data_IF_247406542404
#
_entry.id   IF_247406542404
#
_cell.length_a   1.000
_cell.length_b   1.000
_cell.length_c   1.000
_cell.angle_alpha   90.00
_cell.angle_beta   90.00
_cell.angle_gamma   90.00
#
_symmetry.space_group_name_H-M   'P 1'
#
loop_
_entity.id
_entity.type
_entity.pdbx_description
1 polymer ?
#
# COMPACT_ATOMS: atom_id res chain seq x y z
N UNK A 1 72.44 -31.22 -27.42
CA UNK A 1 72.09 -30.31 -25.82
C UNK A 1 72.41 -28.79 -26.66
N UNK A 2 71.83 -27.50 -26.14
CA UNK A 2 70.89 -27.46 -25.17
C UNK A 2 70.37 -26.47 -24.84
N UNK A 3 69.05 -26.23 -24.46
CA UNK A 3 68.04 -25.01 -23.72
C UNK A 3 67.72 -23.82 -24.29
N UNK A 4 66.42 -23.67 -23.80
CA UNK A 4 65.91 -22.17 -24.03
C UNK A 4 64.72 -21.99 -24.18
N UNK A 5 63.81 -22.56 -23.36
CA UNK A 5 62.64 -21.98 -22.27
C UNK A 5 62.17 -20.64 -23.17
N UNK A 6 60.36 -20.89 -23.48
CA UNK A 6 59.72 -19.25 -23.24
C UNK A 6 58.16 -20.28 -23.36
N UNK A 7 57.64 -20.19 -22.68
CA UNK A 7 56.35 -19.45 -22.23
C UNK A 7 55.58 -19.38 -23.23
N UNK A 8 54.29 -20.00 -23.43
CA UNK A 8 53.26 -18.72 -24.03
C UNK A 8 51.98 -19.50 -23.42
N UNK A 9 51.19 -19.21 -22.82
CA UNK A 9 49.70 -19.57 -22.50
C UNK A 9 49.50 -18.29 -22.32
N UNK A 10 48.37 -18.01 -23.51
CA UNK A 10 47.32 -17.19 -24.00
C UNK A 10 45.99 -17.71 -23.86
N UNK A 11 45.76 -17.31 -22.45
CA UNK A 11 44.07 -17.46 -22.14
C UNK A 11 43.68 -16.53 -22.42
N UNK A 12 42.64 -16.69 -23.71
CA UNK A 12 42.14 -15.77 -24.31
C UNK A 12 40.09 -15.62 -23.94
N UNK A 13 40.37 -15.06 -22.54
CA UNK A 13 38.89 -15.20 -22.05
C UNK A 13 38.65 -13.68 -22.22
N UNK A 14 38.27 -12.90 -23.12
CA UNK A 14 37.46 -11.99 -23.34
C UNK A 14 36.77 -11.88 -24.44
N UNK A 15 35.70 -12.13 -24.10
CA UNK A 15 34.27 -12.50 -24.80
C UNK A 15 33.21 -13.37 -23.75
N UNK A 16 33.19 -13.36 -22.58
CA UNK A 16 32.01 -12.83 -21.73
C UNK A 16 31.64 -11.30 -22.04
N UNK A 17 30.89 -10.79 -23.05
CA UNK A 17 29.91 -9.91 -23.25
C UNK A 17 29.53 -9.76 -21.59
N UNK A 18 29.35 -8.48 -20.97
CA UNK A 18 28.35 -8.18 -20.23
C UNK A 18 27.21 -8.31 -20.83
N UNK A 19 26.33 -9.65 -20.46
CA UNK A 19 25.24 -9.57 -20.51
C UNK A 19 25.00 -8.47 -19.62
N UNK A 20 24.56 -7.13 -20.45
CA UNK A 20 23.82 -5.99 -19.90
C UNK A 20 22.22 -6.68 -19.72
N UNK A 21 22.41 -7.43 -17.98
CA UNK A 21 21.51 -7.32 -17.11
C UNK A 21 21.03 -6.13 -17.59
N UNK A 22 19.74 -6.45 -18.73
CA UNK A 22 18.69 -5.71 -18.46
C UNK A 22 18.09 -5.89 -17.46
N UNK A 23 18.18 -5.08 -16.26
CA UNK A 23 17.32 -4.91 -15.26
C UNK A 23 16.11 -4.73 -15.98
N UNK A 24 15.07 -5.56 -16.30
CA UNK A 24 13.91 -5.59 -15.86
C UNK A 24 13.38 -5.31 -14.85
N UNK A 25 13.60 -3.83 -15.35
CA UNK A 25 12.76 -2.64 -14.44
C UNK A 25 12.01 -3.13 -13.17
N UNK A 26 11.79 -3.33 -12.55
CA UNK A 26 11.15 -4.03 -11.06
C UNK A 26 9.70 -3.37 -11.55
N UNK A 27 8.95 -4.17 -11.90
CA UNK A 27 7.54 -3.57 -13.15
C UNK A 27 6.80 -2.65 -11.42
N UNK A 28 7.58 -1.28 -11.04
CA UNK A 28 7.29 -0.56 -10.25
C UNK A 28 5.62 -1.03 -9.60
N UNK A 29 5.58 -1.74 -8.54
CA UNK A 29 3.94 -2.30 -8.65
C UNK A 29 3.10 -1.25 -7.64
N UNK A 30 2.57 -1.38 -8.05
CA UNK A 30 1.11 -0.32 -7.41
C UNK A 30 0.17 -1.10 -6.97
N UNK A 31 0.08 -0.84 -5.45
CA UNK A 31 -0.48 -1.52 -3.89
C UNK A 31 -2.51 -1.08 -4.05
N UNK A 32 -3.67 -1.72 -4.29
CA UNK A 32 -4.56 -1.77 -4.28
C UNK A 32 -4.87 -2.72 -2.87
N UNK A 33 -5.37 -1.37 -1.76
CA UNK A 33 -5.94 -2.44 -0.24
C UNK A 33 -7.44 -1.96 -0.55
N UNK A 34 -8.51 -3.36 -0.30
CA UNK A 34 -9.82 -3.11 -0.11
C UNK A 34 -10.23 -3.38 0.97
N UNK A 35 -11.42 -2.63 1.80
CA UNK A 35 -11.80 -3.20 3.02
C UNK A 35 -13.72 -2.88 2.54
N UNK A 36 -14.36 -4.47 2.55
CA UNK A 36 -15.65 -4.15 2.30
C UNK A 36 -16.26 -4.62 3.85
N UNK A 37 -17.17 -3.43 4.55
CA UNK A 37 -18.11 -3.52 5.66
C UNK A 37 -19.30 -4.33 4.92
N UNK A 38 -19.39 -5.29 4.59
CA UNK A 38 -20.82 -5.80 4.21
C UNK A 38 -22.45 -5.53 4.69
N UNK A 39 -22.11 -4.92 5.93
CA UNK A 39 -23.44 -5.06 6.89
C UNK A 39 -23.90 -3.70 6.39
N UNK A 40 -23.23 -2.62 6.45
CA UNK A 40 -23.19 -1.05 5.60
C UNK A 40 -23.11 -1.20 4.26
N UNK A 41 -22.82 -1.68 3.59
CA UNK A 41 -22.30 -1.65 1.82
C UNK A 41 -21.16 -0.71 1.77
N UNK A 42 -20.53 -0.17 2.99
CA UNK A 42 -19.12 0.64 2.99
C UNK A 42 -18.35 0.04 2.15
N UNK A 43 -17.39 0.22 1.04
CA UNK A 43 -16.21 0.07 0.62
C UNK A 43 -14.88 1.40 1.16
N UNK A 44 -13.96 1.32 1.20
CA UNK A 44 -12.88 1.49 1.65
C UNK A 44 -11.65 1.47 0.46
N UNK A 45 -11.32 2.24 0.15
CA UNK A 45 -9.88 2.21 -1.15
C UNK A 45 -8.44 2.74 -0.41
N UNK A 46 -7.40 1.90 -0.18
CA UNK A 46 -6.29 2.25 -0.48
C UNK A 46 -5.80 2.29 -1.83
N UNK A 47 -4.93 3.35 -2.34
CA UNK A 47 -4.34 2.71 -3.84
C UNK A 47 -2.92 3.57 -3.36
N UNK A 48 -1.74 3.03 -3.84
CA UNK A 48 -0.37 3.51 -4.19
C UNK A 48 0.27 3.28 -5.13
N UNK A 49 0.37 4.17 -5.74
CA UNK A 49 1.08 4.55 -7.30
C UNK A 49 2.38 4.69 -6.95
N UNK A 50 3.52 4.84 -8.04
CA UNK A 50 4.92 5.77 -7.84
C UNK A 50 4.75 6.80 -8.04
N UNK A 51 4.92 7.89 -7.05
CA UNK A 51 4.76 9.39 -7.83
C UNK A 51 5.14 10.07 -8.89
N UNK A 52 6.88 9.44 -9.04
CA UNK A 52 7.43 10.18 -10.21
C UNK A 52 6.59 9.32 -11.65
N UNK A 53 6.11 8.09 -11.88
CA UNK A 53 5.46 7.54 -12.44
C UNK A 53 4.21 8.34 -13.32
N UNK A 54 3.45 8.67 -12.09
CA UNK A 54 1.73 9.31 -12.01
C UNK A 54 2.24 10.68 -12.54
N UNK A 55 3.46 11.53 -12.24
CA UNK A 55 3.71 12.56 -12.68
C UNK A 55 4.31 12.63 -14.21
N UNK A 56 5.20 11.75 -14.00
CA UNK A 56 5.09 11.30 -15.65
C UNK A 56 4.20 10.90 -16.46
N UNK A 57 3.13 10.51 -16.42
CA UNK A 57 1.98 9.87 -16.63
C UNK A 57 1.27 11.39 -17.74
N UNK A 58 1.60 12.10 -16.59
CA UNK A 58 0.27 13.32 -16.31
C UNK A 58 0.96 14.00 -17.18
N UNK A 59 2.53 14.14 -17.71
CA UNK A 59 2.97 15.25 -18.33
C UNK A 59 3.97 16.26 -18.12
N UNK A 60 4.25 16.03 -16.43
CA UNK A 60 4.95 17.15 -15.73
C UNK A 60 6.52 17.29 -15.63
N UNK A 61 6.97 15.88 -15.91
CA UNK A 61 8.22 15.07 -15.70
C UNK A 61 8.16 14.45 -16.47
N UNK A 62 9.75 14.32 -16.99
CA UNK A 62 10.32 13.47 -18.04
C UNK A 62 10.63 12.03 -17.48
N UNK A 63 10.59 10.94 -18.55
CA UNK A 63 11.05 9.53 -17.76
C UNK A 63 12.26 9.31 -16.87
N UNK A 64 11.95 9.07 -15.82
CA UNK A 64 13.18 8.43 -14.34
C UNK A 64 13.71 9.81 -13.92
N UNK A 65 13.23 11.04 -14.23
CA UNK A 65 13.24 12.30 -13.43
C UNK A 65 12.64 12.18 -11.92
N UNK A 66 13.29 12.68 -10.87
CA UNK A 66 12.78 12.40 -9.37
C UNK A 66 11.67 13.08 -9.59
N UNK A 67 10.78 12.71 -8.51
CA UNK A 67 9.71 13.95 -8.63
C UNK A 67 9.90 14.57 -6.84
N UNK A 68 9.41 15.35 -6.29
CA UNK A 68 9.68 16.31 -5.51
C UNK A 68 8.11 16.62 -4.70
N UNK A 69 7.55 16.55 -3.12
CA UNK A 69 6.30 16.78 -3.02
C UNK A 69 5.55 18.32 -3.63
N UNK A 70 6.55 19.20 -3.62
CA UNK A 70 6.35 20.85 -4.08
C UNK A 70 6.26 20.92 -5.62
N UNK A 71 6.47 19.83 -6.22
CA UNK A 71 6.16 19.81 -7.38
C UNK A 71 4.70 19.17 -7.33
N UNK A 72 4.18 18.11 -6.53
CA UNK A 72 2.94 17.38 -6.81
C UNK A 72 1.74 18.60 -6.17
N UNK A 73 2.35 19.03 -5.33
CA UNK A 73 1.33 20.21 -4.47
C UNK A 73 0.34 20.44 -5.18
N UNK A 74 0.65 21.45 -6.09
CA UNK A 74 -0.10 22.48 -6.90
C UNK A 74 -1.28 21.51 -7.68
N UNK A 75 -0.51 19.99 -7.80
CA UNK A 75 -2.00 19.40 -8.89
C UNK A 75 -2.52 18.54 -7.85
N UNK A 76 -2.63 18.51 -7.16
CA UNK A 76 -3.10 17.73 -6.15
C UNK A 76 -4.98 16.85 -6.39
N UNK A 77 -5.15 17.86 -6.63
CA UNK A 77 -6.49 17.98 -7.55
C UNK A 77 -7.21 17.69 -8.38
N UNK A 78 -6.15 17.65 -9.31
CA UNK A 78 -5.49 17.20 -11.01
C UNK A 78 -5.46 15.43 -10.92
N UNK A 79 -4.58 15.21 -10.28
CA UNK A 79 -4.19 13.78 -9.32
C UNK A 79 -5.55 13.28 -8.63
N UNK A 80 -5.74 13.55 -7.97
CA UNK A 80 -7.53 12.99 -6.72
C UNK A 80 -8.27 12.53 -8.28
N UNK A 81 -8.52 13.54 -9.34
CA UNK A 81 -9.51 13.86 -9.89
C UNK A 81 -9.37 12.96 -11.23
N UNK A 82 -7.63 12.30 -10.88
CA UNK A 82 -7.60 11.35 -12.75
C UNK A 82 -7.52 9.97 -11.89
N UNK A 83 -7.07 9.91 -10.40
CA UNK A 83 -6.93 8.47 -9.77
C UNK A 83 -8.72 8.16 -9.36
N UNK A 84 -9.46 8.79 -8.67
CA UNK A 84 -10.66 8.52 -8.19
C UNK A 84 -11.59 8.30 -9.33
N UNK A 85 -11.29 8.70 -11.00
CA UNK A 85 -12.95 8.40 -12.17
C UNK A 85 -11.71 6.75 -12.34
N UNK A 86 -10.74 6.39 -12.08
CA UNK A 86 -10.18 5.42 -12.55
C UNK A 86 -10.57 4.02 -11.29
N UNK A 87 -10.58 4.31 -10.41
CA UNK A 87 -11.43 3.48 -9.44
C UNK A 87 -12.81 3.52 -8.77
N UNK A 88 -13.48 2.38 -9.26
CA UNK A 88 -14.48 1.92 -9.22
C UNK A 88 -14.93 1.01 -8.54
N UNK A 89 -16.50 1.48 -8.18
CA UNK A 89 -17.03 0.04 -7.12
C UNK A 89 -18.12 0.23 -7.70
N UNK A 90 -18.52 -1.42 -7.93
CA UNK A 90 -20.09 -1.74 -8.42
C UNK A 90 -20.52 -2.67 -7.21
N UNK A 91 -22.14 -2.93 -6.73
CA UNK A 91 -22.15 -4.05 -6.22
C UNK A 91 -23.70 -3.85 -7.04
N UNK A 92 -23.65 -5.98 -7.16
CA UNK A 92 -24.52 -6.25 -7.73
C UNK A 92 -25.26 -5.60 -9.09
N UNK A 93 -24.38 -4.92 -9.73
CA UNK A 93 -24.55 -4.44 -11.09
C UNK A 93 -24.82 -3.32 -11.21
N UNK A 94 -24.90 -2.42 -9.71
CA UNK A 94 -25.17 -0.67 -9.66
C UNK A 94 -23.66 -0.32 -9.03
N UNK A 95 -23.45 1.02 -9.50
CA UNK A 95 -23.11 1.32 -9.41
C UNK A 95 -22.61 2.10 -7.67
N UNK A 96 -22.00 2.09 -7.05
CA UNK A 96 -21.61 2.32 -6.08
C UNK A 96 -21.46 4.15 -5.52
N UNK A 97 -22.00 4.76 -4.67
CA UNK A 97 -22.19 6.15 -4.82
C UNK A 97 -20.89 6.73 -4.10
N UNK A 98 -19.64 7.52 -4.94
CA UNK A 98 -18.52 7.73 -4.09
C UNK A 98 -18.89 8.87 -2.93
N UNK A 99 -18.29 8.36 -1.74
CA UNK A 99 -18.93 9.80 -0.52
C UNK A 99 -17.58 10.49 -0.27
N UNK A 100 -16.34 9.96 -0.16
CA UNK A 100 -15.40 11.15 -0.30
C UNK A 100 -13.83 10.10 -1.00
N UNK A 101 -12.96 11.41 -0.94
CA UNK A 101 -11.59 10.80 -1.38
C UNK A 101 -10.64 11.86 -0.18
N UNK A 102 -9.21 11.46 -0.05
CA UNK A 102 -8.31 11.91 0.53
C UNK A 102 -6.77 11.82 0.02
N UNK A 103 -5.71 12.11 0.23
CA UNK A 103 -4.13 11.57 0.41
C UNK A 103 -4.21 11.53 1.62
N UNK A 104 -3.95 9.97 1.98
CA UNK A 104 -3.38 9.81 3.41
C UNK A 104 -1.66 10.31 3.21
N UNK A 105 -0.68 10.11 2.18
CA UNK A 105 -0.01 10.94 1.87
C UNK A 105 0.28 11.03 0.34
N UNK A 106 0.52 12.43 -0.03
CA UNK A 106 0.70 13.12 -1.01
C UNK A 106 2.23 12.21 -1.54
N UNK A 107 2.89 12.55 -0.68
CA UNK A 107 4.25 12.34 -1.09
C UNK A 107 4.77 11.21 -0.11
N UNK A 108 4.64 9.85 0.02
CA UNK A 108 5.57 8.86 0.68
C UNK A 108 6.75 9.04 0.89
N UNK A 109 7.52 8.29 2.29
CA UNK A 109 9.19 8.19 2.19
C UNK A 109 9.51 7.20 1.18
N UNK A 110 8.46 6.59 0.56
CA UNK A 110 8.76 5.88 -0.35
C UNK A 110 8.84 6.20 -2.21
N UNK A 111 8.29 7.37 -2.17
CA UNK A 111 8.23 8.10 -3.48
C UNK A 111 7.21 7.92 -3.95
N UNK A 112 5.95 7.21 -3.05
CA UNK A 112 4.77 6.72 -3.65
C UNK A 112 3.41 7.45 -2.90
N UNK A 113 2.58 7.94 -4.24
CA UNK A 113 1.05 8.63 -3.93
C UNK A 113 0.39 7.68 -3.28
N UNK A 114 -0.46 7.86 -1.80
CA UNK A 114 -1.63 6.89 -1.34
C UNK A 114 -2.71 7.63 -1.30
N UNK A 115 -3.54 7.12 -2.27
CA UNK A 115 -4.78 7.81 -2.27
C UNK A 115 -6.01 7.03 -1.54
N UNK A 116 -6.73 7.06 -0.24
CA UNK A 116 -7.53 6.52 0.30
C UNK A 116 -9.39 7.59 -0.45
N UNK A 117 -9.88 6.16 -1.11
CA UNK A 117 -11.58 6.46 -1.66
C UNK A 117 -12.61 5.32 -0.67
N UNK A 118 -13.38 6.36 0.05
CA UNK A 118 -14.55 5.65 0.10
C UNK A 118 -15.79 5.69 -0.55
N UNK A 119 -16.40 4.72 -0.74
CA UNK A 119 -17.69 4.39 -1.41
C UNK A 119 -18.52 3.88 -0.43
N UNK A 120 -20.05 3.71 -1.14
CA UNK A 120 -21.29 3.69 0.04
C UNK A 120 -21.96 2.82 -1.36
N UNK A 121 -22.26 1.52 -1.02
CA UNK A 121 -22.96 0.58 -1.79
C UNK A 121 -24.37 0.50 -1.07
N UNK A 122 -25.27 -0.74 -1.98
CA UNK A 122 -26.08 -0.86 -1.03
C UNK A 122 -25.75 -2.03 0.11
N UNK A 123 -26.80 -1.89 1.06
CA UNK A 123 -26.45 -2.96 2.17
C UNK A 123 -26.86 -4.65 1.65
N UNK A 124 -25.51 -5.38 2.60
CA UNK A 124 -25.57 -6.10 2.08
C UNK A 124 -25.62 -7.16 1.25
N UNK A 125 -24.84 -6.60 0.06
CA UNK A 125 -24.50 -7.14 -1.42
C UNK A 125 -24.17 -8.58 -1.41
N UNK A 126 -24.37 -8.98 -2.55
CA UNK A 126 -23.67 -10.69 -2.66
C UNK A 126 -22.62 -10.39 -3.18
N UNK A 127 -22.11 -9.68 -4.15
CA UNK A 127 -20.97 -9.48 -4.89
C UNK A 127 -20.59 -8.25 -5.00
N UNK A 128 -19.25 -7.87 -4.72
CA UNK A 128 -18.67 -6.35 -5.21
C UNK A 128 -18.23 -6.04 -6.67
N UNK A 129 -17.78 -5.83 -7.22
CA UNK A 129 -17.00 -5.48 -8.70
C UNK A 129 -16.16 -4.40 -8.33
N UNK A 130 -15.06 -4.61 -8.34
CA UNK A 130 -13.70 -3.16 -8.21
C UNK A 130 -13.15 -3.10 -9.38
N UNK A 131 -12.85 -2.11 -9.29
CA UNK A 131 -12.09 -1.82 -10.61
C UNK A 131 -10.92 -0.80 -10.88
N UNK A 132 -9.80 -0.99 -11.34
CA UNK A 132 -8.51 -0.25 -11.15
C UNK A 132 -8.11 -0.11 -12.31
N UNK A 133 -8.42 1.27 -12.57
CA UNK A 133 -7.48 1.53 -14.20
C UNK A 133 -6.27 3.06 -13.92
N UNK A 134 -5.83 2.90 -13.15
CA UNK A 134 -5.16 3.88 -12.87
C UNK A 134 -3.76 3.43 -13.41
N UNK A 135 -3.19 4.24 -14.04
CA UNK A 135 -1.87 4.16 -15.18
C UNK A 135 -2.23 3.11 -16.25
N UNK A 136 -3.26 2.55 -16.48
CA UNK A 136 -2.93 0.94 -17.50
C UNK A 136 -3.43 1.58 -18.81
N UNK A 137 -3.63 2.91 -18.93
CA UNK A 137 -4.12 2.97 -20.49
C UNK A 137 -2.95 3.36 -21.52
N UNK A 138 -1.43 3.13 -21.09
CA UNK A 138 0.09 3.69 -21.56
C UNK A 138 0.96 2.33 -22.14
N UNK A 139 1.59 2.91 -23.00
CA UNK A 139 2.55 1.75 -23.56
C UNK A 139 3.13 0.86 -21.99
N UNK A 140 2.73 -0.30 -22.19
CA UNK A 140 3.36 -1.71 -21.01
C UNK A 140 2.51 -1.38 -19.87
N UNK A 141 1.22 -0.49 -19.44
CA UNK A 141 0.30 -0.59 -18.82
C UNK A 141 0.15 -1.23 -17.38
N UNK A 142 0.71 -0.19 -16.23
CA UNK A 142 0.62 -0.45 -14.94
C UNK A 142 0.05 -2.07 -14.63
N UNK A 143 0.34 -2.50 -13.64
CA UNK A 143 -0.08 -4.00 -12.89
C UNK A 143 -0.07 -3.42 -11.40
N UNK A 144 -1.18 -3.66 -11.10
CA UNK A 144 -1.81 -3.43 -9.63
C UNK A 144 -1.88 -4.80 -9.08
N UNK A 145 -1.14 -4.58 -7.86
CA UNK A 145 -1.09 -5.94 -7.38
C UNK A 145 -1.86 -5.79 -5.55
N UNK A 146 -2.75 -6.08 -5.28
CA UNK A 146 -3.88 -5.81 -4.20
C UNK A 146 -4.32 -6.72 -3.15
N UNK A 147 -5.40 -6.51 -2.18
CA UNK A 147 -6.10 -7.73 -1.49
C UNK A 147 -7.44 -7.04 -1.44
N UNK A 148 -8.34 -7.21 -1.57
CA UNK A 148 -9.90 -7.15 -0.81
C UNK A 148 -10.08 -8.36 0.55
N UNK A 149 -10.29 -7.42 1.82
CA UNK A 149 -10.60 -7.79 2.87
C UNK A 149 -12.40 -8.11 3.16
N UNK A 150 -13.23 -8.60 3.95
CA UNK A 150 -14.28 -8.54 4.32
C UNK A 150 -14.59 -9.72 5.42
N UNK A 151 -14.64 -8.95 6.76
CA UNK A 151 -14.10 -9.46 7.88
C UNK A 151 -12.90 -9.86 8.34
N UNK A 152 -12.45 -11.68 8.80
CA UNK A 152 -11.73 -11.96 8.30
C UNK A 152 -10.83 -12.55 7.22
N UNK A 153 -11.61 -12.75 6.08
CA UNK A 153 -11.58 -13.44 4.72
C UNK A 153 -10.73 -12.40 3.74
N UNK A 154 -9.80 -12.73 3.13
CA UNK A 154 -8.76 -11.89 2.30
C UNK A 154 -8.82 -12.33 0.94
N UNK A 155 -9.27 -11.69 -0.21
CA UNK A 155 -8.70 -12.13 -1.57
C UNK A 155 -7.53 -11.31 -2.65
N UNK A 156 -6.77 -12.16 -2.66
CA UNK A 156 -5.25 -11.40 -3.65
C UNK A 156 -5.72 -11.00 -4.93
N UNK A 157 -5.23 -9.92 -5.50
CA UNK A 157 -6.26 -9.40 -6.63
C UNK A 157 -4.99 -8.61 -7.61
N UNK A 158 -5.50 -8.92 -8.36
CA UNK A 158 -4.42 -8.68 -9.67
C UNK A 158 -5.07 -7.85 -10.43
N UNK A 159 -4.83 -6.14 -10.99
CA UNK A 159 -5.33 -5.58 -11.84
C UNK A 159 -4.34 -5.42 -12.95
N UNK A 160 -4.81 -5.47 -14.17
CA UNK A 160 -3.87 -4.79 -15.71
C UNK A 160 -4.88 -5.17 -16.61
N UNK A 161 -3.97 -4.76 -17.95
CA UNK A 161 -4.48 -3.90 -18.94
C UNK A 161 -5.62 -4.76 -19.68
N UNK A 162 -5.55 -6.44 -19.33
CA UNK A 162 -6.36 -7.15 -19.66
C UNK A 162 -8.03 -7.58 -18.64
N UNK A 163 -7.51 -6.96 -17.70
CA UNK A 163 -8.27 -7.51 -16.07
C UNK A 163 -8.28 -6.10 -15.42
N UNK A 164 -8.92 -5.23 -15.50
CA UNK A 164 -9.07 -4.47 -15.00
C UNK A 164 -9.84 -4.50 -13.87
N UNK A 165 -10.91 -5.35 -13.55
CA UNK A 165 -11.72 -5.34 -13.04
C UNK A 165 -11.40 -7.11 -12.32
N UNK A 166 -12.22 -6.83 -10.61
CA UNK A 166 -11.92 -8.36 -10.13
C UNK A 166 -13.42 -7.97 -9.18
N UNK A 167 -14.07 -9.33 -9.14
CA UNK A 167 -15.17 -9.45 -8.00
C UNK A 167 -15.06 -10.80 -6.95
N UNK A 168 -15.52 -9.93 -6.10
CA UNK A 168 -15.47 -10.40 -4.95
C UNK A 168 -16.87 -11.00 -3.90
N UNK A 169 -16.71 -12.09 -4.47
CA UNK A 169 -18.46 -12.98 -3.84
C UNK A 169 -18.49 -13.12 -2.27
N UNK A 170 -19.14 -12.30 -2.19
CA UNK A 170 -19.90 -12.30 -0.71
C UNK A 170 -20.28 -13.18 0.23
N UNK A 171 -20.11 -13.81 1.13
CA UNK A 171 -21.20 -14.78 1.97
C UNK A 171 -22.61 -14.35 2.39
N UNK A 172 -23.37 -15.00 1.57
CA UNK A 172 -24.86 -14.81 2.14
C UNK A 172 -25.01 -14.81 3.49
N UNK A 173 -25.13 -14.03 4.22
CA UNK A 173 -25.39 -13.54 6.01
C UNK A 173 -26.62 -14.25 6.30
N UNK A 174 -27.40 -15.39 5.84
CA UNK A 174 -28.89 -15.91 5.88
C UNK A 174 -28.97 -15.67 7.19
N UNK A 175 -29.64 -14.57 7.62
CA UNK A 175 -30.30 -13.83 8.52
C UNK A 175 -30.41 -14.63 10.41
N UNK A 176 -29.03 -14.11 10.57
CA UNK A 176 -29.36 -14.50 12.70
C UNK A 176 -30.60 -13.76 12.85
N UNK A 177 -31.82 -13.25 12.68
CA UNK A 177 -31.86 -12.88 13.52
C UNK A 177 -31.56 -13.03 15.11
N UNK A 178 -31.48 -11.97 15.84
CA UNK A 178 -31.05 -11.17 16.98
C UNK A 178 -31.60 -12.45 18.09
N UNK A 179 -30.68 -13.26 18.29
CA UNK A 179 -31.47 -14.31 19.82
C UNK A 179 -31.76 -12.81 20.68
N UNK A 180 -32.46 -12.75 20.81
CA UNK A 180 -33.26 -11.98 21.93
C UNK A 180 -33.77 -12.89 22.74
N UNK A 181 -32.75 -13.63 23.70
CA UNK A 181 -32.95 -14.35 24.55
C UNK A 181 -31.58 -14.17 25.22
N UNK A 182 -30.76 -13.06 26.29
CA UNK A 182 -30.20 -13.48 27.52
C UNK A 182 -30.05 -12.65 27.99
N UNK A 183 -31.00 -11.78 28.49
CA UNK A 183 -31.05 -10.75 29.69
C UNK A 183 -31.85 -11.43 30.67
N UNK A 184 -31.44 -11.88 32.10
CA UNK A 184 -32.28 -11.36 33.16
C UNK A 184 -32.12 -13.20 33.72
N UNK A 185 -31.06 -13.35 34.37
CA UNK A 185 -31.47 -13.33 36.04
C UNK A 185 -30.07 -13.67 36.58
N UNK A 186 -29.34 -12.42 37.09
CA UNK A 186 -29.42 -12.65 38.58
C UNK A 186 -29.01 -13.31 39.46
N UNK A 187 -28.00 -12.73 40.34
CA UNK A 187 -27.87 -12.25 41.81
C UNK A 187 -26.42 -12.86 42.27
N UNK A 188 -25.84 -11.75 42.72
CA UNK A 188 -25.50 -11.72 43.87
C UNK A 188 -24.35 -12.28 44.96
N UNK A 189 -23.35 -12.03 44.93
CA UNK A 189 -21.74 -12.03 45.99
C UNK A 189 -20.64 -10.98 45.73
N UNK A 190 -20.56 -10.13 46.85
CA UNK A 190 -20.24 -9.48 47.20
C UNK A 190 -19.41 -9.96 48.66
N UNK A 191 -18.32 -9.88 49.31
CA UNK A 191 -17.38 -9.65 48.43
C UNK A 191 -16.00 -10.29 49.62
N UNK A 192 -14.88 -10.88 49.14
CA UNK A 192 -14.00 -11.15 50.16
C UNK A 192 -12.27 -10.78 49.39
N UNK A 193 -12.32 -10.11 50.03
CA UNK A 193 -10.65 -9.89 50.35
C UNK A 193 -9.44 -10.61 49.76
N UNK A 194 -8.64 -10.53 49.74
CA UNK A 194 -7.46 -11.02 49.23
C UNK A 194 -6.16 -9.59 48.79
N UNK A 195 -5.88 -8.65 49.13
CA UNK A 195 -4.65 -7.92 48.92
C UNK A 195 -3.32 -8.85 48.96
N UNK A 196 -2.87 -8.31 47.17
CA UNK A 196 -1.19 -8.89 46.95
C UNK A 196 -0.48 -7.51 46.62
N UNK A 197 0.22 -6.78 47.12
CA UNK A 197 0.98 -5.87 47.01
C UNK A 197 2.17 -6.83 46.38
N UNK A 198 2.57 -6.78 44.69
CA UNK A 198 3.63 -7.60 44.42
C UNK A 198 4.71 -6.41 43.40
N UNK A 199 5.29 -5.67 44.35
CA UNK A 199 6.12 -4.49 43.99
C UNK A 199 7.33 -5.04 42.77
N UNK A 200 6.52 -4.46 41.27
CA UNK A 200 7.95 -4.48 40.70
C UNK A 200 8.87 -2.96 40.43
N UNK A 201 9.61 -2.78 41.50
CA UNK A 201 10.74 -1.95 41.45
C UNK A 201 11.55 -1.69 39.62
N UNK A 202 11.02 -0.59 38.95
CA UNK A 202 11.67 -0.72 38.11
C UNK A 202 12.54 0.32 38.24
N UNK A 203 14.01 -0.14 38.12
CA UNK A 203 15.15 0.62 38.11
C UNK A 203 14.95 1.04 36.65
N UNK A 204 15.40 2.73 36.92
CA UNK A 204 15.60 3.50 36.34
C UNK A 204 17.00 3.73 35.86
N UNK A 205 17.96 3.16 35.08
CA UNK A 205 19.25 3.05 35.06
C UNK A 205 19.76 4.66 34.55
N UNK A 206 20.38 5.89 35.07
CA UNK A 206 20.84 7.09 34.60
C UNK A 206 21.89 6.60 33.94
N UNK A 207 21.81 6.51 32.51
CA UNK A 207 23.06 6.70 31.72
C UNK A 207 23.86 8.35 31.07
N UNK A 208 24.40 8.77 32.03
CA UNK A 208 25.09 10.23 32.07
C UNK A 208 26.38 10.34 30.82
N UNK A 209 26.41 10.01 29.77
CA UNK A 209 27.54 10.69 28.82
C UNK A 209 27.99 11.63 28.48
N UNK A 210 28.65 12.39 29.51
CA UNK A 210 29.58 13.92 29.19
C UNK A 210 30.77 13.25 28.68
N UNK A 211 30.59 14.05 27.50
CA UNK A 211 32.19 14.21 26.85
C UNK A 211 31.49 15.42 25.61
N UNK A 212 31.59 16.07 25.90
CA UNK A 212 33.11 17.92 26.36
C UNK A 212 33.73 17.71 24.60
N UNK A 213 33.88 19.43 24.36
CA UNK A 213 34.72 20.25 23.71
C UNK A 213 34.55 20.02 22.28
N UNK A 214 34.16 21.34 21.43
CA UNK A 214 34.52 22.19 20.03
C UNK A 214 34.46 23.25 20.12
N UNK A 215 34.95 24.00 21.06
CA UNK A 215 34.66 25.75 21.05
C UNK A 215 35.71 25.77 19.94
N UNK A 216 35.48 26.63 18.85
CA UNK A 216 36.25 27.63 17.75
C UNK A 216 35.78 28.00 16.22
N UNK A 217 35.52 29.53 16.52
CA UNK A 217 35.96 30.28 16.51
C UNK A 217 36.71 30.85 15.37
N UNK A 218 36.36 30.96 13.89
CA UNK A 218 36.84 32.52 13.71
C UNK A 218 35.58 32.86 11.95
N UNK A 219 35.90 34.44 12.21
CA UNK A 219 35.94 35.56 11.62
C UNK A 219 36.62 34.86 10.56
N UNK A 220 35.87 35.76 8.94
CA UNK A 220 35.90 36.31 8.17
C UNK A 220 35.46 37.14 7.44
#
# INVERSE_FOLDING_TARGET
MGRGLAAAVLVLVLGMGRASVAGAHQSDESMHVVEIDQATGQVEQLVSVSGADLAHHLGWLDHGESVRLAMLEPHQEEMASYMVRRVRVWADGQACRLEDWQFVNLLGQDGRVHLHVSSTCAERPEAVTLENRIMMEGAGGYRHMGRAQVGERVWPMVFDVSFPTFVVDLPVVEGGAPDAEAAEASASAEPGHALVLGGVTLVVALGAVLLAVGAGRRSG
#
